data_IF_121148361271
#
_entry.id   IF_121148361271
#
_cell.length_a   1.000
_cell.length_b   1.000
_cell.length_c   1.000
_cell.angle_alpha   90.00
_cell.angle_beta   90.00
_cell.angle_gamma   90.00
#
_symmetry.space_group_name_H-M   'P 1'
#
loop_
_entity.id
_entity.type
_entity.pdbx_description
1 polymer ?
#
# COMPACT_ATOMS: atom_id res chain seq x y z
N UNK A 1 0.52 -82.14 -74.73
CA UNK A 1 0.44 -82.44 -73.10
C UNK A 1 -0.14 -81.04 -72.36
N UNK A 2 -1.62 -81.36 -72.39
CA UNK A 2 -2.03 -82.61 -70.82
C UNK A 2 -2.07 -81.00 -69.81
N UNK A 3 -3.58 -80.86 -69.19
CA UNK A 3 -4.83 -81.13 -69.68
C UNK A 3 -5.71 -80.10 -69.21
N UNK A 4 -6.76 -79.94 -69.69
CA UNK A 4 -8.32 -79.56 -69.68
C UNK A 4 -8.66 -78.56 -68.97
N UNK A 5 -9.88 -77.93 -68.45
CA UNK A 5 -10.79 -77.07 -69.44
C UNK A 5 -12.12 -76.54 -68.51
N UNK A 6 -12.99 -75.63 -69.38
CA UNK A 6 -13.74 -75.33 -68.55
C UNK A 6 -14.40 -73.98 -67.71
N UNK A 7 -14.92 -72.87 -68.32
CA UNK A 7 -15.74 -72.59 -68.63
C UNK A 7 -16.83 -71.70 -67.43
N UNK A 8 -17.47 -70.63 -67.43
CA UNK A 8 -18.99 -70.52 -67.99
C UNK A 8 -19.17 -69.59 -66.37
N UNK A 9 -20.26 -68.15 -66.63
CA UNK A 9 -21.59 -67.59 -66.03
C UNK A 9 -21.16 -66.34 -65.46
N UNK A 10 -21.58 -65.48 -66.68
CA UNK A 10 -21.99 -64.43 -66.41
C UNK A 10 -23.28 -64.25 -65.12
N UNK A 11 -22.74 -62.87 -64.56
CA UNK A 11 -23.59 -62.52 -63.43
C UNK A 11 -23.41 -60.93 -63.08
N UNK A 12 -24.11 -60.10 -63.69
CA UNK A 12 -24.32 -58.32 -63.26
C UNK A 12 -24.41 -58.15 -61.71
N UNK A 13 -23.36 -57.02 -61.22
CA UNK A 13 -24.04 -56.99 -59.66
C UNK A 13 -23.42 -55.08 -59.74
N UNK A 14 -24.81 -54.58 -59.53
CA UNK A 14 -24.26 -52.85 -58.89
C UNK A 14 -24.18 -52.91 -57.81
N UNK A 15 -23.56 -52.17 -57.37
CA UNK A 15 -22.73 -51.45 -56.34
C UNK A 15 -23.38 -50.08 -55.82
N UNK A 16 -23.63 -50.70 -55.07
CA UNK A 16 -24.12 -49.17 -54.24
C UNK A 16 -23.04 -48.60 -53.32
N UNK A 17 -22.94 -47.59 -53.09
CA UNK A 17 -22.37 -46.61 -52.57
C UNK A 17 -23.00 -46.64 -50.68
N UNK A 18 -22.13 -47.60 -50.02
CA UNK A 18 -22.62 -47.29 -48.10
C UNK A 18 -22.13 -45.73 -47.95
N UNK A 19 -22.29 -45.09 -47.12
CA UNK A 19 -22.16 -44.04 -46.51
C UNK A 19 -21.78 -45.06 -44.81
N UNK A 20 -20.84 -44.97 -44.33
CA UNK A 20 -20.97 -45.20 -42.84
C UNK A 20 -20.75 -44.36 -41.78
N UNK A 21 -22.31 -43.92 -41.20
CA UNK A 21 -22.33 -43.14 -39.97
C UNK A 21 -21.66 -44.20 -38.96
N UNK A 22 -20.60 -43.69 -38.00
CA UNK A 22 -19.90 -44.11 -36.77
C UNK A 22 -20.53 -43.24 -35.80
N UNK A 23 -22.04 -43.56 -34.76
CA UNK A 23 -22.56 -43.21 -33.76
C UNK A 23 -21.55 -43.92 -33.00
N UNK A 24 -21.16 -42.62 -31.92
CA UNK A 24 -20.79 -42.79 -30.05
C UNK A 24 -21.42 -41.37 -29.56
N UNK A 25 -22.45 -41.60 -28.46
CA UNK A 25 -22.77 -41.36 -27.47
C UNK A 25 -22.22 -41.35 -26.45
N UNK A 26 -22.07 -40.40 -25.53
CA UNK A 26 -22.70 -40.29 -24.48
C UNK A 26 -22.39 -39.06 -23.41
N UNK A 27 -23.76 -38.49 -23.27
CA UNK A 27 -23.92 -37.46 -21.87
C UNK A 27 -23.90 -35.94 -22.67
N UNK A 28 -25.21 -35.36 -23.07
CA UNK A 28 -25.71 -34.12 -22.68
C UNK A 28 -27.31 -33.85 -23.21
N UNK A 29 -27.67 -33.41 -22.13
CA UNK A 29 -29.05 -33.31 -21.63
C UNK A 29 -29.99 -34.14 -21.29
N UNK A 30 -30.11 -33.54 -19.94
CA UNK A 30 -31.66 -33.61 -19.26
C UNK A 30 -31.93 -32.78 -18.25
N UNK A 31 -31.94 -31.28 -18.52
CA UNK A 31 -32.89 -30.27 -17.42
C UNK A 31 -32.93 -29.26 -18.46
N UNK A 32 -34.45 -29.90 -18.92
CA UNK A 32 -35.20 -28.50 -19.21
C UNK A 32 -36.92 -28.48 -18.15
N UNK A 33 -36.18 -27.79 -16.96
CA UNK A 33 -37.55 -27.52 -16.77
C UNK A 33 -37.61 -25.99 -16.77
N UNK A 34 -38.93 -25.61 -16.88
CA UNK A 34 -38.80 -24.26 -17.04
C UNK A 34 -39.17 -23.02 -15.78
N UNK A 35 -38.21 -22.18 -16.28
CA UNK A 35 -38.34 -20.69 -15.85
C UNK A 35 -37.39 -19.39 -16.83
N UNK A 36 -38.38 -18.90 -17.27
CA UNK A 36 -37.65 -17.42 -17.73
C UNK A 36 -36.71 -16.61 -16.83
N UNK A 37 -35.50 -17.02 -16.52
CA UNK A 37 -34.97 -16.40 -15.79
C UNK A 37 -34.05 -15.47 -17.23
N UNK A 38 -34.44 -13.93 -16.83
CA UNK A 38 -33.58 -12.70 -17.78
C UNK A 38 -32.07 -13.33 -16.79
N UNK A 39 -31.24 -13.41 -18.10
CA UNK A 39 -30.13 -13.09 -17.94
C UNK A 39 -29.54 -11.89 -17.36
N UNK A 40 -29.77 -11.70 -15.88
CA UNK A 40 -28.63 -10.57 -15.49
C UNK A 40 -27.20 -11.57 -15.87
N UNK A 41 -26.38 -11.32 -16.29
CA UNK A 41 -24.79 -11.11 -16.10
C UNK A 41 -24.43 -11.32 -14.85
N UNK A 42 -24.53 -12.09 -13.94
CA UNK A 42 -23.94 -12.17 -12.25
C UNK A 42 -22.73 -11.75 -12.98
N UNK A 43 -22.30 -10.55 -12.80
CA UNK A 43 -20.87 -9.64 -12.75
C UNK A 43 -20.30 -10.67 -11.36
N UNK A 44 -19.45 -11.63 -11.69
CA UNK A 44 -18.49 -12.26 -10.33
C UNK A 44 -17.65 -11.11 -9.48
N UNK A 45 -17.48 -10.63 -8.66
CA UNK A 45 -17.27 -9.64 -7.68
C UNK A 45 -16.24 -10.41 -6.64
N UNK A 46 -15.07 -9.46 -6.66
CA UNK A 46 -14.60 -9.88 -5.55
C UNK A 46 -14.53 -9.24 -4.31
N UNK A 47 -15.31 -9.34 -3.29
CA UNK A 47 -15.00 -8.67 -1.86
C UNK A 47 -13.98 -8.27 -1.29
N UNK A 48 -13.30 -7.08 -1.42
CA UNK A 48 -12.61 -6.65 -0.48
C UNK A 48 -12.40 -5.65 0.77
N UNK A 49 -12.34 -6.19 1.57
CA UNK A 49 -12.18 -5.46 2.89
C UNK A 49 -11.70 -4.36 3.02
N UNK A 50 -11.74 -2.79 3.76
CA UNK A 50 -11.04 -1.84 3.55
C UNK A 50 -11.10 -1.23 5.10
N UNK A 51 -9.95 -0.96 5.63
CA UNK A 51 -10.16 -0.59 7.22
C UNK A 51 -8.98 0.34 7.00
N UNK A 52 -10.02 1.86 7.28
CA UNK A 52 -9.14 3.14 6.87
C UNK A 52 -9.74 4.13 8.14
N UNK A 53 -9.18 5.43 8.54
CA UNK A 53 -9.67 6.51 9.32
C UNK A 53 -10.93 7.13 8.60
N UNK A 54 -12.36 6.24 8.52
CA UNK A 54 -12.94 7.42 7.83
C UNK A 54 -13.28 8.42 9.43
N UNK A 55 -13.29 8.44 10.33
CA UNK A 55 -13.73 9.18 11.56
C UNK A 55 -12.41 9.58 12.26
N UNK A 56 -12.40 10.30 13.12
CA UNK A 56 -11.38 10.73 13.93
C UNK A 56 -10.28 11.48 13.60
N UNK A 57 -8.50 12.01 14.43
CA UNK A 57 -8.08 12.97 13.70
C UNK A 57 -6.96 12.38 12.16
N UNK A 58 -7.16 11.15 12.08
CA UNK A 58 -5.92 10.66 11.08
C UNK A 58 -7.20 10.99 9.30
N UNK A 59 -8.46 10.60 9.63
CA UNK A 59 -9.38 10.97 8.54
C UNK A 59 -9.38 11.89 7.38
N UNK A 60 -8.45 13.43 8.19
CA UNK A 60 -8.42 14.27 6.88
C UNK A 60 -7.20 13.81 5.98
N UNK A 61 -6.16 13.70 6.47
CA UNK A 61 -4.27 13.14 6.26
C UNK A 61 -4.56 11.62 5.61
N UNK A 62 -5.63 11.17 5.88
CA UNK A 62 -5.20 9.29 5.53
C UNK A 62 -6.34 9.14 5.41
N UNK A 63 -8.08 9.53 6.01
CA UNK A 63 -9.06 8.23 5.16
C UNK A 63 -9.44 8.67 4.06
N UNK A 64 -9.47 10.06 3.29
CA UNK A 64 -9.82 10.51 2.57
C UNK A 64 -9.34 10.40 1.39
N UNK A 65 -7.73 10.34 1.40
CA UNK A 65 -6.86 10.54 0.89
C UNK A 65 -6.81 8.78 -0.08
N UNK A 66 -6.72 7.67 1.23
CA UNK A 66 -6.82 6.24 0.49
C UNK A 66 -8.21 5.60 0.68
N UNK A 67 -9.26 6.41 0.70
CA UNK A 67 -10.27 5.90 0.10
C UNK A 67 -10.89 6.42 -1.30
N UNK A 68 -10.24 7.91 -1.61
CA UNK A 68 -10.28 8.33 -3.12
C UNK A 68 -9.14 7.21 -4.03
N UNK A 69 -7.56 7.28 -3.61
CA UNK A 69 -6.70 6.50 -4.21
C UNK A 69 -7.47 4.77 -4.90
N UNK A 70 -7.90 4.20 -3.71
CA UNK A 70 -8.62 2.94 -3.76
C UNK A 70 -9.51 3.13 -4.54
N UNK A 71 -10.79 4.04 -4.62
CA UNK A 71 -11.45 3.89 -5.91
C UNK A 71 -11.30 4.50 -6.94
N UNK A 72 -10.66 5.25 -7.35
CA UNK A 72 -9.83 5.77 -8.83
C UNK A 72 -9.07 4.32 -9.16
N UNK A 73 -8.71 3.35 -8.30
CA UNK A 73 -7.54 2.61 -8.79
C UNK A 73 -8.46 1.47 -9.15
N UNK A 74 -9.80 1.29 -8.47
CA UNK A 74 -10.72 0.11 -8.80
C UNK A 74 -11.41 0.73 -9.78
N UNK A 75 -11.86 1.22 -10.25
CA UNK A 75 -12.43 2.03 -11.47
C UNK A 75 -11.54 1.80 -12.57
N UNK A 76 -10.13 2.17 -12.71
CA UNK A 76 -9.34 1.69 -13.39
C UNK A 76 -9.61 0.26 -14.08
N UNK A 77 -9.08 -0.51 -12.92
CA UNK A 77 -8.76 -1.67 -12.27
C UNK A 77 -10.23 -2.72 -12.82
N UNK A 78 -11.39 -2.22 -12.71
CA UNK A 78 -12.51 -2.99 -13.21
C UNK A 78 -12.88 -2.81 -14.34
N UNK A 79 -12.12 -1.94 -15.28
CA UNK A 79 -12.51 -1.44 -16.54
C UNK A 79 -11.31 -2.64 -17.32
N UNK A 80 -10.47 -2.56 -16.78
CA UNK A 80 -9.43 -2.74 -17.76
C UNK A 80 -8.17 -4.73 -17.65
N UNK A 81 -8.84 -4.45 -16.46
CA UNK A 81 -7.53 -6.11 -16.02
C UNK A 81 -8.02 -7.38 -15.95
N UNK A 82 -9.05 -7.56 -15.47
CA UNK A 82 -9.71 -8.57 -14.72
C UNK A 82 -10.47 -9.44 -15.40
N UNK A 83 -10.54 -9.58 -16.83
CA UNK A 83 -11.03 -10.33 -17.55
C UNK A 83 -12.80 -10.90 -17.05
N UNK A 84 -13.48 -9.80 -16.93
CA UNK A 84 -15.08 -9.73 -16.10
C UNK A 84 -15.10 -10.15 -14.51
N UNK A 85 -14.20 -10.24 -14.17
CA UNK A 85 -14.33 -9.58 -12.24
C UNK A 85 -14.29 -8.64 -11.86
N UNK A 86 -15.42 -7.86 -10.93
CA UNK A 86 -15.40 -6.95 -10.58
C UNK A 86 -14.65 -6.78 -9.12
N UNK A 87 -13.49 -5.93 -8.38
CA UNK A 87 -13.45 -5.71 -7.62
C UNK A 87 -14.51 -4.48 -6.99
N UNK A 88 -14.72 -5.08 -5.31
CA UNK A 88 -16.28 -4.09 -4.46
C UNK A 88 -15.12 -4.56 -3.40
N UNK A 89 -15.49 -3.01 -2.86
CA UNK A 89 -14.88 -2.47 -1.73
C UNK A 89 -15.75 -2.50 -0.47
N UNK A 90 -15.59 -3.46 0.77
CA UNK A 90 -17.08 -3.15 2.11
C UNK A 90 -15.66 -2.22 2.72
N UNK A 91 -15.57 -0.84 3.14
CA UNK A 91 -15.31 0.03 4.17
C UNK A 91 -15.69 0.10 5.37
N UNK A 92 -15.15 -0.26 6.26
CA UNK A 92 -15.41 -0.52 7.48
C UNK A 92 -13.88 0.77 8.41
N UNK A 93 -14.88 1.86 9.42
CA UNK A 93 -13.73 2.73 9.85
C UNK A 93 -13.28 2.34 11.16
N UNK A 94 -11.82 2.67 11.02
CA UNK A 94 -11.80 2.28 12.52
C UNK A 94 -11.40 3.47 13.75
N UNK A 95 -12.56 4.98 13.40
CA UNK A 95 -12.26 5.60 14.24
C UNK A 95 -10.93 6.47 15.14
N UNK A 96 -9.78 5.86 13.64
CA UNK A 96 -8.47 6.21 13.81
C UNK A 96 -7.74 6.07 14.68
N UNK A 97 -8.42 4.80 15.53
CA UNK A 97 -7.57 4.14 17.16
C UNK A 97 -7.73 2.25 16.09
N UNK A 98 -6.46 1.78 17.27
CA UNK A 98 -6.31 0.71 16.90
C UNK A 98 -7.46 -0.32 17.28
N UNK A 99 -8.30 0.15 18.36
CA UNK A 99 -9.66 -0.78 19.17
C UNK A 99 -10.64 -0.36 17.62
N UNK A 100 -10.73 0.38 17.55
CA UNK A 100 -11.67 0.35 16.21
C UNK A 100 -11.11 -0.55 15.09
N UNK A 101 -9.87 -0.23 14.87
CA UNK A 101 -9.40 -1.33 13.64
C UNK A 101 -10.07 -2.47 14.08
N UNK A 102 -9.25 -3.02 14.68
CA UNK A 102 -9.85 -4.33 15.44
C UNK A 102 -11.56 -4.87 15.47
N UNK A 103 -11.97 -3.74 15.66
CA UNK A 103 -13.88 -3.85 15.40
C UNK A 103 -13.76 -3.90 14.55
N UNK A 104 -13.14 -3.50 13.31
CA UNK A 104 -13.31 -3.34 11.82
C UNK A 104 -13.24 -4.96 11.07
N UNK A 105 -11.92 -4.99 11.56
CA UNK A 105 -11.53 -6.33 11.13
C UNK A 105 -12.19 -7.15 11.55
N UNK A 106 -12.92 -7.34 12.20
CA UNK A 106 -13.63 -8.75 13.26
C UNK A 106 -14.64 -8.55 12.59
N UNK A 107 -15.64 -7.46 12.27
CA UNK A 107 -16.68 -7.24 11.31
C UNK A 107 -16.78 -7.86 9.92
N UNK A 108 -15.34 -6.82 9.35
CA UNK A 108 -15.09 -7.46 7.69
C UNK A 108 -15.15 -9.33 7.73
N UNK A 109 -14.51 -9.82 9.01
CA UNK A 109 -14.48 -11.26 8.76
C UNK A 109 -15.05 -11.87 9.26
N UNK A 110 -16.01 -11.94 9.81
CA UNK A 110 -17.06 -12.51 10.65
C UNK A 110 -18.16 -12.50 10.04
N UNK A 111 -18.70 -11.72 9.11
CA UNK A 111 -19.81 -10.99 8.99
C UNK A 111 -19.88 -11.02 7.69
N UNK A 112 -18.91 -10.48 6.91
CA UNK A 112 -18.74 -9.94 5.45
C UNK A 112 -17.64 -11.16 4.37
N UNK A 113 -17.43 -12.08 5.21
CA UNK A 113 -16.33 -13.32 5.05
C UNK A 113 -15.73 -12.93 3.97
N UNK A 114 -14.95 -12.04 4.30
CA UNK A 114 -13.37 -11.19 3.00
C UNK A 114 -12.23 -12.42 2.97
N UNK A 115 -11.73 -12.35 2.47
CA UNK A 115 -10.49 -13.17 2.18
C UNK A 115 -9.26 -12.37 2.25
N UNK A 116 -9.55 -10.66 2.03
CA UNK A 116 -8.45 -9.60 1.54
C UNK A 116 -9.20 -8.62 2.13
N UNK A 117 -8.53 -8.04 3.01
CA UNK A 117 -8.38 -6.76 3.87
C UNK A 117 -6.84 -5.91 3.44
N UNK A 118 -7.32 -4.40 2.82
CA UNK A 118 -6.31 -3.33 2.47
C UNK A 118 -6.54 -2.62 3.82
N UNK A 119 -6.04 -2.20 4.69
CA UNK A 119 -5.21 -1.84 5.87
C UNK A 119 -4.59 -2.38 7.01
N UNK A 120 -5.06 -2.21 8.10
CA UNK A 120 -5.45 -0.75 8.57
C UNK A 120 -3.97 -0.06 7.94
N UNK A 121 -4.68 1.47 8.34
CA UNK A 121 -3.96 2.67 7.91
C UNK A 121 -2.33 2.98 9.12
N UNK A 122 -2.12 2.39 10.06
CA UNK A 122 -1.17 2.96 11.27
C UNK A 122 -0.67 1.61 11.41
N UNK A 123 0.61 1.61 11.83
CA UNK A 123 1.37 0.51 12.37
C UNK A 123 1.05 0.42 13.71
N UNK A 124 0.54 1.08 14.93
CA UNK A 124 -0.44 0.58 15.72
C UNK A 124 -1.52 -0.04 15.97
N UNK A 125 -2.32 -0.08 14.67
CA UNK A 125 -3.66 -0.45 13.91
C UNK A 125 -2.96 -1.92 13.62
N UNK A 126 -2.24 -1.74 12.86
CA UNK A 126 -1.49 -3.04 12.14
C UNK A 126 -0.91 -4.60 13.39
N UNK A 127 -0.58 -3.92 14.00
CA UNK A 127 0.46 -4.48 15.39
C UNK A 127 -0.81 -5.25 16.23
N UNK A 128 -2.10 -4.37 16.43
CA UNK A 128 -3.00 -5.47 17.32
C UNK A 128 -3.89 -6.12 15.88
N UNK A 129 -4.05 -5.94 14.49
CA UNK A 129 -4.82 -6.82 13.38
C UNK A 129 -4.24 -7.69 12.80
N UNK A 130 -2.81 -8.07 12.69
CA UNK A 130 -2.24 -8.60 11.68
C UNK A 130 -1.86 -9.99 12.62
N UNK A 131 -2.22 -10.08 13.67
CA UNK A 131 -2.72 -11.09 14.32
C UNK A 131 -3.50 -12.11 14.32
N UNK A 132 -5.13 -11.31 14.31
CA UNK A 132 -6.21 -11.30 13.94
C UNK A 132 -5.99 -12.06 12.46
N UNK A 133 -5.24 -11.18 11.30
CA UNK A 133 -5.43 -11.69 10.02
C UNK A 133 -4.68 -13.13 10.10
N UNK A 134 -3.81 -13.00 10.87
CA UNK A 134 -2.99 -14.64 10.76
C UNK A 134 -4.28 -15.75 11.13
N UNK A 135 -4.14 -15.67 12.23
CA UNK A 135 -5.74 -16.29 12.88
C UNK A 135 -6.57 -17.00 11.96
N UNK A 136 -6.99 -15.82 11.14
CA UNK A 136 -8.40 -16.29 10.67
C UNK A 136 -7.98 -16.66 8.92
N UNK A 137 -6.77 -16.63 8.73
CA UNK A 137 -5.90 -17.06 7.30
C UNK A 137 -6.62 -15.78 6.06
N UNK A 138 -6.97 -14.40 6.77
CA UNK A 138 -7.11 -13.41 5.81
C UNK A 138 -6.13 -12.65 5.60
N UNK A 139 -5.76 -12.41 3.87
CA UNK A 139 -4.73 -11.56 3.68
C UNK A 139 -4.82 -10.19 4.33
N UNK A 140 -4.11 -9.41 4.50
CA UNK A 140 -4.16 -8.54 5.00
C UNK A 140 -2.88 -7.32 4.41
N UNK A 141 -3.13 -6.55 3.55
CA UNK A 141 -2.12 -5.48 3.09
C UNK A 141 -2.43 -4.35 3.37
N UNK A 142 -1.20 -3.85 4.42
CA UNK A 142 -1.39 -2.05 4.89
C UNK A 142 -0.60 -1.62 3.69
N UNK A 143 -0.99 -0.14 3.26
CA UNK A 143 -0.86 0.60 2.24
C UNK A 143 0.80 1.63 3.41
N UNK A 144 0.40 1.70 4.14
CA UNK A 144 1.19 2.65 4.93
C UNK A 144 1.79 2.71 6.17
N UNK A 145 1.93 1.28 6.42
CA UNK A 145 2.31 0.75 8.29
C UNK A 145 3.37 0.85 7.83
N UNK A 146 4.29 1.56 8.29
CA UNK A 146 5.99 1.62 8.41
C UNK A 146 6.60 0.70 9.67
N UNK A 147 6.39 0.53 10.79
CA UNK A 147 6.94 -0.01 11.36
C UNK A 147 7.46 -1.57 11.48
N UNK A 148 8.97 -1.31 11.53
CA UNK A 148 9.53 -2.66 11.21
C UNK A 148 9.20 -3.59 12.06
N UNK A 149 9.26 -5.07 11.65
CA UNK A 149 8.49 -6.57 11.83
C UNK A 149 6.84 -6.86 11.98
N UNK A 150 6.39 -5.23 11.50
CA UNK A 150 5.18 -5.90 11.39
C UNK A 150 4.23 -7.56 10.71
N UNK A 151 4.83 -7.44 9.27
CA UNK A 151 4.79 -8.24 8.32
C UNK A 151 4.81 -9.37 9.08
N UNK A 152 6.17 -9.73 9.72
CA UNK A 152 6.95 -10.83 10.43
C UNK A 152 6.13 -11.48 11.54
N UNK A 153 4.30 -10.76 11.76
CA UNK A 153 3.74 -10.95 12.09
C UNK A 153 2.62 -12.47 12.11
N UNK A 154 2.34 -12.13 10.29
CA UNK A 154 1.55 -13.06 9.45
C UNK A 154 1.62 -13.35 8.67
N UNK A 155 1.93 -14.40 8.05
CA UNK A 155 2.21 -14.86 6.92
C UNK A 155 1.18 -14.62 5.58
N UNK A 156 0.26 -14.10 5.94
CA UNK A 156 -0.83 -13.62 5.36
C UNK A 156 -0.86 -11.71 5.10
N UNK A 157 0.13 -11.04 6.38
CA UNK A 157 0.27 -9.63 5.79
C UNK A 157 1.50 -8.96 5.22
N UNK A 158 1.38 -8.32 4.63
CA UNK A 158 2.06 -7.58 3.88
C UNK A 158 1.54 -5.89 3.96
N UNK A 159 3.08 -5.10 3.29
CA UNK A 159 2.80 -3.63 3.72
C UNK A 159 3.51 -2.90 2.86
N UNK A 160 3.08 -2.09 2.21
CA UNK A 160 3.30 -1.23 0.67
C UNK A 160 4.49 -0.19 1.51
N UNK A 161 4.07 0.00 2.30
CA UNK A 161 5.28 1.37 2.69
C UNK A 161 6.34 0.86 3.08
N UNK A 162 7.44 1.72 2.51
CA UNK A 162 8.70 1.28 3.18
C UNK A 162 9.08 1.17 4.66
N UNK A 163 9.92 0.32 5.27
CA UNK A 163 9.74 0.29 6.49
C UNK A 163 10.87 1.27 7.12
N UNK A 164 10.76 1.46 8.41
CA UNK A 164 11.88 2.37 9.17
C UNK A 164 13.00 2.21 8.88
N UNK A 165 13.69 0.64 8.87
CA UNK A 165 14.86 -0.07 8.92
C UNK A 165 15.83 0.32 7.03
N UNK A 166 15.06 0.44 6.29
CA UNK A 166 14.76 0.86 5.06
C UNK A 166 15.40 2.65 4.76
N UNK A 167 14.01 2.97 5.19
CA UNK A 167 13.84 4.70 4.95
C UNK A 167 14.87 5.47 5.87
N UNK A 168 14.79 5.16 6.85
CA UNK A 168 16.06 5.99 7.95
C UNK A 168 17.62 5.62 7.71
N UNK A 169 17.91 4.65 7.48
CA UNK A 169 19.18 4.40 7.16
C UNK A 169 19.95 5.31 5.39
N UNK A 170 19.21 4.87 4.51
CA UNK A 170 19.18 5.46 3.36
C UNK A 170 19.02 7.28 3.19
N UNK A 171 17.85 7.52 4.15
CA UNK A 171 18.00 8.81 4.34
C UNK A 171 18.89 9.60 4.35
N UNK A 172 19.75 9.16 6.27
CA UNK A 172 20.53 9.81 6.65
C UNK A 172 22.14 9.43 5.44
N UNK A 173 22.32 8.07 5.24
CA UNK A 173 22.94 8.45 3.98
C UNK A 173 22.93 9.19 3.17
N UNK A 174 22.30 9.96 2.96
CA UNK A 174 21.60 10.99 1.76
C UNK A 174 22.01 12.67 2.82
N UNK A 175 21.84 12.82 3.93
CA UNK A 175 21.35 13.70 4.51
C UNK A 175 22.47 14.16 4.93
N UNK A 176 23.35 12.84 5.80
CA UNK A 176 24.48 13.40 6.61
C UNK A 176 26.14 14.04 5.61
N UNK A 177 26.23 13.58 4.42
CA UNK A 177 27.11 14.22 3.94
C UNK A 177 27.63 15.38 3.54
N UNK A 178 26.07 15.75 3.33
CA UNK A 178 25.63 16.91 2.94
C UNK A 178 25.24 18.27 3.90
N UNK A 179 25.12 17.70 5.17
CA UNK A 179 24.16 18.47 6.14
C UNK A 179 25.57 18.45 7.17
N UNK A 180 26.35 17.76 7.42
CA UNK A 180 27.63 17.38 8.06
C UNK A 180 27.48 17.83 9.81
N UNK A 181 26.11 16.58 9.69
CA UNK A 181 25.89 16.87 11.45
C UNK A 181 26.77 16.17 11.92
N UNK A 182 26.90 16.24 13.08
CA UNK A 182 27.36 15.20 14.17
C UNK A 182 26.88 14.89 16.00
N UNK A 183 26.16 16.49 15.87
CA UNK A 183 25.18 16.45 17.10
C UNK A 183 24.25 16.98 16.69
N UNK A 184 23.30 15.78 16.95
CA UNK A 184 21.79 16.06 16.62
C UNK A 184 20.67 15.90 18.00
N UNK A 185 19.27 16.30 17.61
CA UNK A 185 18.16 16.26 18.53
C UNK A 185 17.07 15.23 17.81
N UNK A 186 16.17 14.70 19.21
CA UNK A 186 15.04 13.92 18.70
C UNK A 186 14.23 14.17 19.35
N UNK A 187 13.08 14.41 18.61
CA UNK A 187 11.41 14.57 18.58
C UNK A 187 10.81 13.85 18.19
N UNK A 188 9.80 12.74 18.93
CA UNK A 188 8.66 11.82 18.61
C UNK A 188 7.37 11.35 19.45
N UNK A 189 6.55 11.03 18.68
CA UNK A 189 5.24 10.49 19.48
C UNK A 189 5.46 9.16 19.97
N UNK A 190 5.57 9.05 21.66
CA UNK A 190 5.75 8.35 22.70
C UNK A 190 4.66 6.98 22.68
N UNK A 191 3.48 7.66 22.35
CA UNK A 191 2.14 6.59 22.15
C UNK A 191 1.83 6.17 20.75
N UNK A 192 2.89 6.38 20.09
CA UNK A 192 2.87 6.23 18.47
C UNK A 192 3.91 4.97 18.26
N UNK A 193 3.36 3.74 17.75
CA UNK A 193 4.00 2.82 17.25
C UNK A 193 5.14 2.96 16.35
N UNK A 194 4.54 3.88 15.17
CA UNK A 194 6.02 3.78 14.09
C UNK A 194 6.68 5.63 14.19
N UNK A 195 6.14 6.04 15.47
CA UNK A 195 7.33 7.35 15.88
C UNK A 195 8.29 6.63 16.98
N UNK A 196 7.99 5.47 17.44
CA UNK A 196 8.61 5.42 18.88
C UNK A 196 9.51 4.06 17.93
N UNK A 197 8.80 3.72 16.65
CA UNK A 197 9.90 2.39 16.01
C UNK A 197 11.16 3.74 14.64
N UNK A 198 10.40 4.36 14.72
CA UNK A 198 11.40 5.32 13.08
C UNK A 198 12.35 6.53 14.42
N UNK A 199 12.38 6.60 15.74
CA UNK A 199 12.99 6.99 16.66
C UNK A 199 14.32 5.77 16.86
N UNK A 200 13.77 5.04 17.34
CA UNK A 200 14.12 3.57 17.51
C UNK A 200 15.66 3.57 16.18
N UNK A 201 15.24 3.50 14.65
CA UNK A 201 16.12 3.24 13.85
C UNK A 201 17.01 4.40 13.97
N UNK A 202 16.14 5.51 14.24
CA UNK A 202 17.07 6.86 13.88
C UNK A 202 18.34 6.41 15.26
N UNK A 203 18.17 6.47 16.43
CA UNK A 203 18.84 5.69 17.64
C UNK A 203 19.85 4.71 17.17
N UNK A 204 19.47 4.08 16.42
CA UNK A 204 20.88 3.15 16.02
C UNK A 204 21.55 3.46 15.03
N UNK A 205 21.08 4.29 13.50
CA UNK A 205 21.77 4.68 12.40
C UNK A 205 22.47 5.86 13.12
N UNK A 206 22.31 6.41 14.07
CA UNK A 206 23.34 7.54 14.84
C UNK A 206 24.54 6.76 15.68
N UNK A 207 24.13 5.77 15.80
CA UNK A 207 25.17 4.50 17.00
C UNK A 207 25.97 4.39 16.00
N UNK A 208 25.64 3.84 14.39
CA UNK A 208 26.80 3.26 13.28
C UNK A 208 27.39 4.20 12.70
N UNK A 209 27.12 5.57 12.94
CA UNK A 209 27.67 6.92 12.16
C UNK A 209 28.28 7.84 12.97
N UNK A 210 28.61 7.06 14.33
CA UNK A 210 29.07 8.15 15.16
C UNK A 210 28.75 9.57 15.82
N UNK A 211 27.27 9.44 15.21
CA UNK A 211 26.45 11.13 15.06
C UNK A 211 26.07 11.02 17.31
N UNK A 212 26.15 12.03 17.52
CA UNK A 212 25.67 12.14 19.32
C UNK A 212 24.46 12.55 19.10
N UNK A 213 23.40 11.72 19.72
CA UNK A 213 22.02 12.42 20.37
C UNK A 213 22.20 12.97 21.66
N UNK A 214 22.10 14.57 21.37
CA UNK A 214 21.95 15.42 22.85
C UNK A 214 21.00 15.39 23.35
N UNK A 215 19.95 15.09 22.98
CA UNK A 215 18.48 14.93 23.71
C UNK A 215 17.51 14.44 22.81
N UNK A 216 16.83 13.11 23.54
CA UNK A 216 15.40 12.87 23.31
C UNK A 216 13.82 13.08 23.88
N UNK A 217 13.37 14.38 22.84
CA UNK A 217 11.94 14.75 23.25
C UNK A 217 10.99 13.30 23.11
N UNK A 218 9.92 13.96 24.01
CA UNK A 218 8.94 13.18 23.77
C UNK A 218 7.65 14.33 23.44
N UNK A 219 6.59 13.91 22.44
CA UNK A 219 5.19 14.33 22.98
C UNK A 219 4.04 12.81 22.58
N UNK A 220 2.62 13.35 23.02
CA UNK A 220 1.85 11.94 22.63
C UNK A 220 0.99 12.81 21.48
N UNK A 221 0.65 11.97 20.67
CA UNK A 221 -0.87 12.11 19.64
C UNK A 221 -1.68 13.30 20.86
N UNK A 222 -2.27 13.95 19.82
CA UNK A 222 -3.32 15.41 20.36
C UNK A 222 -2.49 16.52 21.20
N UNK A 223 -1.30 16.35 21.27
CA UNK A 223 -0.82 17.23 21.96
C UNK A 223 -0.47 18.65 20.99
N UNK A 224 -0.72 19.96 21.18
CA UNK A 224 -0.86 20.86 20.40
C UNK A 224 0.56 22.34 20.45
N UNK A 225 0.86 21.75 21.55
CA UNK A 225 2.09 22.84 21.89
C UNK A 225 3.44 22.03 22.10
N UNK A 226 4.45 22.58 21.56
CA UNK A 226 5.85 21.91 21.39
C UNK A 226 6.79 22.87 22.21
N UNK A 227 6.46 24.02 22.97
CA UNK A 227 6.86 24.92 23.14
C UNK A 227 8.79 24.47 24.41
N UNK A 228 7.79 23.72 24.98
CA UNK A 228 9.05 22.92 26.16
C UNK A 228 9.97 22.03 25.87
N UNK A 229 9.53 21.00 24.83
CA UNK A 229 10.53 20.33 24.08
C UNK A 229 11.09 21.03 23.50
N UNK A 230 11.16 21.70 22.16
CA UNK A 230 12.02 22.62 20.97
C UNK A 230 13.07 23.16 22.33
N UNK A 231 12.97 23.76 23.06
CA UNK A 231 13.20 25.26 23.84
C UNK A 231 14.20 24.24 24.66
N UNK A 232 14.13 23.24 24.99
CA UNK A 232 15.17 22.58 25.53
C UNK A 232 16.38 21.81 24.38
N UNK A 233 15.18 21.61 22.77
CA UNK A 233 16.40 21.10 22.33
C UNK A 233 16.90 22.15 21.35
N UNK A 234 17.04 23.26 21.53
CA UNK A 234 17.60 24.94 20.82
C UNK A 234 18.43 24.94 22.14
N UNK A 235 18.38 24.55 23.59
CA UNK A 235 19.43 25.01 24.37
C UNK A 235 20.41 24.54 23.96
N UNK A 236 20.76 23.03 23.37
CA UNK A 236 21.81 22.44 23.28
C UNK A 236 22.27 22.56 21.68
N UNK A 237 22.05 23.76 21.07
CA UNK A 237 22.62 23.76 19.47
C UNK A 237 23.19 22.43 18.90
N UNK A 238 21.94 21.88 18.32
CA UNK A 238 22.15 20.51 17.87
C UNK A 238 22.64 21.16 16.54
N UNK A 239 23.31 20.20 15.56
CA UNK A 239 23.46 20.57 14.25
C UNK A 239 21.85 20.38 13.20
N UNK A 240 21.19 19.40 13.71
CA UNK A 240 20.39 18.68 13.07
C UNK A 240 18.87 18.35 14.00
N UNK A 241 17.68 18.57 13.98
CA UNK A 241 16.69 18.16 14.29
C UNK A 241 15.88 16.78 13.89
N UNK A 242 15.68 15.54 14.37
CA UNK A 242 15.09 14.76 13.31
C UNK A 242 13.45 14.27 14.34
N UNK A 243 12.25 14.79 13.58
CA UNK A 243 11.05 14.31 14.15
C UNK A 243 10.28 13.36 13.67
N UNK A 244 9.84 12.68 14.38
CA UNK A 244 9.32 11.63 14.11
C UNK A 244 7.33 11.51 14.59
N UNK A 245 6.86 11.66 13.45
CA UNK A 245 5.18 12.00 14.06
C UNK A 245 4.44 11.34 13.07
N UNK A 246 3.03 11.28 13.14
CA UNK A 246 2.16 11.29 12.27
C UNK A 246 1.52 12.57 12.06
N UNK A 247 1.04 12.68 10.85
CA UNK A 247 0.11 14.01 11.23
C UNK A 247 -1.21 13.73 12.20
N UNK A 248 -1.76 14.96 13.03
CA UNK A 248 -1.74 16.14 12.22
C UNK A 248 -0.56 17.28 13.03
N UNK A 249 0.46 16.43 14.15
CA UNK A 249 1.36 17.37 14.90
C UNK A 249 2.36 18.37 14.16
N UNK A 250 2.65 17.84 12.63
CA UNK A 250 4.06 18.05 11.92
C UNK A 250 3.85 19.49 11.70
N UNK A 251 2.83 20.44 11.28
CA UNK A 251 2.51 21.93 11.25
C UNK A 251 2.82 22.11 12.70
N UNK A 252 2.43 22.27 13.68
CA UNK A 252 2.64 22.48 14.97
C UNK A 252 3.93 22.51 15.44
N UNK A 253 4.29 21.54 15.19
CA UNK A 253 5.88 21.27 15.49
C UNK A 253 6.74 22.31 14.76
N UNK A 254 6.80 22.67 13.43
CA UNK A 254 7.39 23.35 12.40
C UNK A 254 7.65 24.81 12.76
N UNK A 255 5.95 25.11 12.75
CA UNK A 255 5.70 26.56 13.26
C UNK A 255 6.27 26.87 14.58
N UNK A 256 6.12 25.99 15.14
CA UNK A 256 6.50 26.38 16.49
C UNK A 256 8.28 26.57 16.90
N UNK A 257 8.88 25.40 16.38
CA UNK A 257 10.24 25.98 16.13
C UNK A 257 10.84 26.73 14.87
N UNK A 258 10.03 27.59 14.35
CA UNK A 258 10.26 28.67 13.41
C UNK A 258 10.06 29.89 14.43
N UNK A 259 9.13 29.87 15.45
CA UNK A 259 8.86 31.11 16.16
C UNK A 259 9.91 30.84 17.07
N UNK A 260 10.26 30.10 17.67
CA UNK A 260 11.34 30.11 18.79
C UNK A 260 13.12 30.36 17.56
N UNK A 261 12.74 30.66 16.69
CA UNK A 261 13.77 30.96 16.08
C UNK A 261 15.21 29.63 15.44
N UNK A 262 14.77 28.16 15.64
CA UNK A 262 15.56 27.35 15.47
C UNK A 262 15.55 27.49 13.90
N UNK A 263 16.79 27.42 13.67
CA UNK A 263 17.23 27.77 12.04
C UNK A 263 17.96 26.26 11.10
N UNK A 264 18.14 25.59 12.16
CA UNK A 264 18.87 24.29 11.95
C UNK A 264 18.00 23.35 10.92
N UNK A 265 18.81 22.38 10.42
CA UNK A 265 17.68 21.37 8.85
C UNK A 265 16.97 21.01 10.13
N UNK A 266 15.76 20.36 9.82
CA UNK A 266 14.21 19.93 10.23
C UNK A 266 13.94 18.33 9.69
N UNK A 267 14.31 17.37 10.10
CA UNK A 267 14.23 16.34 9.30
C UNK A 267 13.07 15.72 9.89
N UNK A 268 11.74 15.16 9.08
CA UNK A 268 10.57 15.04 9.79
C UNK A 268 10.19 13.60 8.54
N UNK A 269 9.96 12.29 9.41
CA UNK A 269 9.28 11.68 8.02
C UNK A 269 8.12 11.82 7.80
N UNK A 270 8.16 11.19 6.06
CA UNK A 270 5.95 11.66 5.55
C UNK A 270 6.32 12.93 5.84
N UNK A 271 6.61 13.79 5.39
CA UNK A 271 5.85 15.48 5.43
C UNK A 271 5.25 15.00 3.63
N UNK A 272 4.14 15.58 3.55
CA UNK A 272 3.34 15.65 2.49
C UNK A 272 2.99 17.30 2.38
N UNK A 273 2.40 17.41 1.04
CA UNK A 273 2.66 18.77 0.33
C UNK A 273 1.39 19.39 1.33
N UNK A 274 0.14 19.27 2.14
CA UNK A 274 -0.44 19.54 3.03
C UNK A 274 -0.28 20.06 4.28
N UNK A 275 0.89 19.00 4.39
CA UNK A 275 1.35 19.42 6.28
C UNK A 275 2.44 20.68 5.01
N UNK A 276 2.93 21.10 4.66
CA UNK A 276 3.77 22.30 3.76
C UNK A 276 2.99 23.51 3.46
N UNK A 277 2.02 23.17 2.83
CA UNK A 277 0.71 24.15 2.74
C UNK A 277 0.42 24.85 3.99
N UNK A 278 0.03 24.09 5.36
CA UNK A 278 -0.65 24.35 6.88
C UNK A 278 -0.01 25.10 7.33
N UNK A 279 1.43 24.43 7.17
CA UNK A 279 2.97 25.26 8.11
C UNK A 279 3.39 26.59 7.18
N UNK A 280 3.36 26.90 5.70
CA UNK A 280 3.65 28.24 5.61
C UNK A 280 5.14 28.38 5.14
N UNK A 281 5.75 29.16 5.40
CA UNK A 281 6.88 29.94 5.42
C UNK A 281 8.04 29.01 6.46
N UNK A 282 7.56 28.56 7.74
CA UNK A 282 7.71 27.69 8.42
C UNK A 282 8.35 26.36 7.95
N UNK A 283 7.67 25.79 7.15
CA UNK A 283 8.35 24.61 6.51
C UNK A 283 9.61 24.61 5.51
N UNK A 284 9.42 26.18 4.86
CA UNK A 284 11.13 25.81 4.16
C UNK A 284 12.17 25.54 4.73
N UNK A 285 12.64 24.42 4.40
CA UNK A 285 14.28 23.76 4.34
C UNK A 285 14.01 22.41 5.07
N UNK A 286 13.13 22.03 5.41
CA UNK A 286 12.26 21.11 6.06
C UNK A 286 12.57 19.95 5.06
N UNK A 287 13.41 18.70 5.74
CA UNK A 287 14.03 17.40 4.75
C UNK A 287 12.77 16.87 5.20
N UNK A 288 12.42 15.69 4.15
CA UNK A 288 11.59 14.69 4.95
C UNK A 288 12.39 13.37 3.62
N UNK A 289 12.03 12.42 4.87
CA UNK A 289 12.52 10.89 3.74
C UNK A 289 11.09 10.10 3.08
N UNK A 290 10.74 9.93 1.73
CA UNK A 290 9.50 9.22 1.55
C UNK A 290 9.73 8.14 0.62
N UNK A 291 8.94 7.58 0.04
CA UNK A 291 9.03 6.32 -1.39
C UNK A 291 8.75 7.02 -2.51
N UNK A 292 7.92 8.14 -2.45
CA UNK A 292 7.02 8.77 -3.58
C UNK A 292 7.45 9.95 -3.50
N UNK A 293 7.12 11.43 -4.05
CA UNK A 293 7.14 12.35 -4.34
C UNK A 293 6.03 12.76 -5.31
N UNK A 294 5.50 14.03 -5.12
CA UNK A 294 4.27 14.49 -6.06
C UNK A 294 5.09 15.09 -7.41
N UNK A 295 6.52 15.95 -6.92
CA UNK A 295 6.76 16.50 -7.70
C UNK A 295 7.82 15.77 -8.52
N UNK A 296 7.89 14.56 -8.39
CA UNK A 296 8.82 13.41 -9.30
C UNK A 296 8.66 13.47 -10.87
N UNK A 297 9.41 13.34 -11.63
CA UNK A 297 9.21 13.15 -12.72
C UNK A 297 9.23 11.29 -13.58
N UNK A 298 8.53 10.46 -12.73
CA UNK A 298 8.36 8.85 -12.56
C UNK A 298 7.21 8.92 -13.49
N UNK A 299 7.20 7.54 -14.33
CA UNK A 299 6.08 6.83 -15.34
C UNK A 299 4.71 6.73 -14.75
N UNK A 300 3.67 7.50 -15.30
CA UNK A 300 2.46 7.63 -14.58
C UNK A 300 2.28 8.63 -13.76
N UNK A 301 3.34 8.64 -13.05
CA UNK A 301 2.78 10.25 -11.34
C UNK A 301 2.28 11.04 -12.38
N UNK A 302 2.50 11.89 -12.91
CA UNK A 302 1.71 12.86 -13.21
C UNK A 302 0.08 12.17 -13.55
N UNK A 303 0.18 11.56 -14.55
CA UNK A 303 -1.08 11.22 -15.07
C UNK A 303 -2.13 10.56 -13.27
N UNK A 304 -1.69 9.67 -12.78
CA UNK A 304 -2.25 9.94 -11.44
C UNK A 304 -2.92 10.88 -10.87
N UNK A 305 -1.94 11.80 -10.18
CA UNK A 305 -2.16 13.00 -9.77
C UNK A 305 -3.03 14.10 -10.64
N UNK A 306 -3.12 13.88 -11.89
CA UNK A 306 -3.95 14.98 -12.71
C UNK A 306 -5.38 14.31 -12.64
N UNK A 307 -5.51 12.99 -12.18
CA UNK A 307 -6.69 12.19 -12.76
C UNK A 307 -7.15 12.50 -11.34
N UNK A 308 -6.35 12.13 -10.18
CA UNK A 308 -7.11 12.63 -8.90
C UNK A 308 -7.13 13.77 -8.75
N UNK A 309 -6.62 14.48 -8.68
CA UNK A 309 -7.13 15.77 -8.67
C UNK A 309 -8.43 15.90 -9.59
N UNK A 310 -8.45 16.23 -10.63
CA UNK A 310 -9.53 16.25 -11.42
C UNK A 310 -10.81 15.02 -11.33
N UNK A 311 -10.54 14.27 -10.59
CA UNK A 311 -11.77 13.37 -9.78
C UNK A 311 -12.01 13.78 -8.36
N UNK A 312 -11.84 14.52 -7.81
CA UNK A 312 -11.64 14.33 -5.91
C UNK A 312 -11.77 16.13 -5.92
N UNK A 313 -11.02 16.83 -6.75
CA UNK A 313 -10.95 18.44 -6.34
C UNK A 313 -9.88 18.62 -5.22
N UNK A 314 -8.97 17.71 -4.66
CA UNK A 314 -7.80 17.35 -4.14
C UNK A 314 -6.76 17.28 -4.65
N UNK A 315 -5.70 17.47 -4.34
CA UNK A 315 -4.02 16.52 -4.82
C UNK A 315 -4.10 15.28 -3.89
N UNK A 316 -3.44 14.22 -4.86
CA UNK A 316 -3.40 13.17 -3.36
C UNK A 316 -1.61 13.53 -2.89
N UNK A 317 -1.65 12.45 -1.77
CA UNK A 317 -0.16 12.86 -0.66
C UNK A 317 0.21 11.28 -1.04
N UNK A 318 1.19 11.03 -0.45
CA UNK A 318 1.96 9.83 -0.57
C UNK A 318 1.26 8.66 0.15
N UNK A 319 0.45 8.78 1.06
CA UNK A 319 -0.80 7.56 1.62
C UNK A 319 -1.51 7.73 0.74
N UNK A 320 -2.51 8.50 -0.36
CA UNK A 320 -3.01 8.17 -1.93
C UNK A 320 -2.25 7.41 -2.66
N UNK A 321 -1.06 7.57 -3.32
CA UNK A 321 -0.05 6.96 -3.98
C UNK A 321 0.25 5.76 -3.51
N UNK A 322 0.44 5.58 -2.16
CA UNK A 322 0.83 4.20 -1.96
C UNK A 322 -0.39 3.46 -1.86
N UNK A 323 -1.66 3.79 -1.48
CA UNK A 323 -3.37 2.97 -1.63
C UNK A 323 -3.13 2.74 -3.04
N UNK A 324 -3.38 3.35 -3.95
CA UNK A 324 -3.32 3.14 -5.29
C UNK A 324 -2.38 2.25 -6.00
N UNK A 325 -1.06 2.42 -5.60
CA UNK A 325 -0.67 1.28 -6.03
C UNK A 325 -0.88 -0.03 -5.05
N UNK A 326 -1.27 -0.43 -4.29
CA UNK A 326 -1.89 -1.22 -2.98
C UNK A 326 -2.51 -2.12 -4.20
N UNK A 327 -3.49 -1.59 -5.03
CA UNK A 327 -4.54 -2.27 -5.25
C UNK A 327 -4.45 -2.62 -6.73
N UNK A 328 -3.47 -1.97 -7.40
CA UNK A 328 -2.89 -2.77 -8.36
C UNK A 328 -1.45 -3.73 -8.55
N UNK A 329 -0.83 -3.97 -7.40
CA UNK A 329 -0.46 -4.91 -6.75
C UNK A 329 -1.40 -5.83 -6.45
N UNK A 330 -2.46 -5.91 -5.88
CA UNK A 330 -3.32 -7.22 -5.17
C UNK A 330 -4.25 -7.47 -6.73
N UNK A 331 -4.06 -6.85 -7.62
CA UNK A 331 -5.46 -6.85 -8.50
C UNK A 331 -4.54 -7.87 -9.70
N UNK A 332 -2.89 -7.08 -9.70
CA UNK A 332 -2.25 -8.18 -10.70
C UNK A 332 -2.06 -9.51 -9.84
N UNK A 333 -2.14 -9.76 -8.68
CA UNK A 333 -1.59 -11.07 -7.40
C UNK A 333 -2.86 -11.96 -7.76
N UNK A 334 -4.01 -11.79 -7.95
CA UNK A 334 -5.27 -12.29 -7.88
C UNK A 334 -5.56 -12.70 -9.40
N UNK A 335 -5.20 -12.03 -10.24
CA UNK A 335 -5.14 -12.64 -11.57
C UNK A 335 -4.01 -13.39 -11.88
N UNK A 336 -3.10 -13.77 -11.17
CA UNK A 336 -2.11 -14.81 -11.41
C UNK A 336 -2.41 -15.55 -10.43
N UNK A 337 -3.32 -15.65 -9.06
CA UNK A 337 -3.72 -16.67 -8.18
C UNK A 337 -4.65 -17.64 -8.66
N UNK A 338 -4.33 -19.27 -8.26
CA UNK A 338 -5.34 -20.08 -8.68
C UNK A 338 -6.81 -20.12 -8.25
N UNK A 339 -6.70 -19.59 -7.45
CA UNK A 339 -8.60 -19.00 -6.67
C UNK A 339 -8.71 -17.57 -6.32
N UNK A 340 -9.49 -17.13 -5.70
CA UNK A 340 -10.03 -16.33 -4.67
C UNK A 340 -9.71 -16.59 -3.38
N UNK A 341 -9.28 -17.63 -2.99
CA UNK A 341 -9.13 -17.94 -1.72
C UNK A 341 -8.17 -17.36 -0.94
N UNK A 342 -7.67 -17.03 0.16
CA UNK A 342 -6.73 -16.15 1.24
C UNK A 342 -5.24 -16.66 0.71
N UNK A 343 -5.33 -18.20 0.79
CA UNK A 343 -3.88 -18.71 0.50
C UNK A 343 -3.70 -18.98 -0.91
N UNK A 344 -4.15 -18.73 -1.97
CA UNK A 344 -3.52 -18.74 -3.37
C UNK A 344 -3.15 -16.63 -3.63
N UNK A 345 -3.91 -16.17 -2.98
CA UNK A 345 -3.93 -14.67 -3.34
C UNK A 345 -2.35 -14.70 -2.25
N UNK A 346 -2.55 -14.49 -0.75
CA UNK A 346 -1.14 -14.54 -0.39
C UNK A 346 0.15 -15.07 -1.31
N UNK A 347 0.05 -16.31 -1.93
CA UNK A 347 0.63 -17.40 -2.21
C UNK A 347 1.25 -16.47 -3.85
N UNK A 348 0.22 -15.91 -4.67
CA UNK A 348 0.40 -15.05 -5.50
C UNK A 348 1.33 -13.74 -5.51
N UNK A 349 0.77 -12.79 -4.37
CA UNK A 349 1.21 -11.98 -3.38
C UNK A 349 2.85 -11.80 -3.07
N UNK A 350 3.13 -13.26 -3.04
CA UNK A 350 4.99 -13.26 -2.62
C UNK A 350 5.39 -13.56 -3.60
N UNK A 351 5.10 -13.83 -4.66
CA UNK A 351 5.47 -13.79 -5.79
C UNK A 351 6.01 -12.54 -6.94
N UNK A 352 5.16 -11.53 -6.68
CA UNK A 352 5.34 -10.10 -7.12
C UNK A 352 6.70 -9.69 -7.19
N UNK A 353 7.38 -9.62 -8.41
CA UNK A 353 8.68 -9.25 -8.31
C UNK A 353 8.87 -8.19 -9.66
N UNK A 354 9.64 -6.90 -9.39
CA UNK A 354 9.66 -6.23 -10.70
C UNK A 354 8.29 -5.15 -11.14
N UNK A 355 7.72 -5.50 -10.67
CA UNK A 355 6.00 -4.79 -11.14
C UNK A 355 6.38 -3.33 -11.20
N UNK A 356 5.93 -3.03 -12.38
CA UNK A 356 5.30 -1.69 -12.30
C UNK A 356 4.80 -0.83 -11.93
N UNK A 357 5.04 0.44 -11.53
CA UNK A 357 4.15 0.99 -10.54
C UNK A 357 4.04 2.33 -10.49
N UNK A 358 3.29 3.19 -9.56
CA UNK A 358 3.35 4.59 -9.80
C UNK A 358 4.83 4.85 -8.97
N UNK A 359 4.99 3.66 -7.89
CA UNK A 359 6.42 3.42 -6.63
C UNK A 359 7.59 3.62 -7.70
N UNK A 360 7.29 3.46 -8.81
CA UNK A 360 8.67 2.69 -9.27
C UNK A 360 8.42 1.04 -9.85
N UNK A 361 9.57 0.39 -9.79
CA UNK A 361 9.64 -1.19 -10.10
C UNK A 361 9.58 -2.08 -8.60
N UNK A 362 8.88 -2.24 -8.07
CA UNK A 362 8.03 -2.88 -6.99
C UNK A 362 8.47 -4.45 -6.57
N UNK A 363 8.52 -4.90 -5.47
CA UNK A 363 8.87 -6.21 -5.35
C UNK A 363 8.17 -6.46 -3.79
N UNK A 364 7.44 -7.49 -3.10
CA UNK A 364 7.33 -7.53 -1.87
C UNK A 364 9.09 -8.72 -1.29
N UNK A 365 9.83 -8.67 -0.41
CA UNK A 365 10.89 -9.45 0.36
C UNK A 365 9.82 -10.29 1.07
N UNK A 366 11.33 -11.50 1.47
CA UNK A 366 10.59 -12.40 1.83
C UNK A 366 9.59 -12.51 3.24
N UNK A 367 9.59 -11.54 3.91
CA UNK A 367 8.67 -11.00 4.87
C UNK A 367 7.29 -10.29 4.58
N UNK A 368 6.66 -10.35 3.48
CA UNK A 368 6.04 -9.62 2.70
C UNK A 368 5.95 -8.06 2.97
N UNK A 369 7.28 -7.15 3.22
CA UNK A 369 7.29 -5.79 2.62
C UNK A 369 8.01 -5.53 1.70
N UNK A 370 6.99 -4.40 1.23
CA UNK A 370 7.62 -3.67 0.29
C UNK A 370 9.50 -3.27 -0.15
N UNK A 371 9.66 -3.40 -1.18
CA UNK A 371 11.52 -3.08 -1.62
C UNK A 371 10.94 -2.31 -3.38
N UNK A 372 11.30 -0.84 -3.43
CA UNK A 372 11.47 -0.09 -4.38
C UNK A 372 11.98 1.45 -3.72
N UNK A 373 12.45 2.32 -4.57
CA UNK A 373 13.10 2.88 -4.46
C UNK A 373 12.98 4.15 -3.53
N UNK A 374 13.86 4.45 -2.31
CA UNK A 374 13.98 5.57 -1.88
C UNK A 374 13.58 7.27 -2.40
N UNK A 375 13.45 7.85 -1.95
CA UNK A 375 13.41 9.45 -2.09
C UNK A 375 13.87 10.19 -0.86
N UNK A 376 14.77 11.89 -0.91
CA UNK A 376 14.96 12.35 0.04
C UNK A 376 14.38 13.70 -0.42
N UNK A 377 13.36 14.52 -0.25
CA UNK A 377 12.28 15.54 -0.41
C UNK A 377 13.35 17.02 0.39
N UNK A 378 13.09 18.23 0.19
CA UNK A 378 13.40 19.45 0.88
C UNK A 378 12.41 20.57 -0.12
N UNK A 379 11.95 21.10 1.45
CA UNK A 379 10.91 22.25 1.20
C UNK A 379 11.44 23.48 0.76
N UNK A 380 11.64 23.61 -0.81
CA UNK A 380 12.21 25.06 -1.55
C UNK A 380 10.87 25.44 -2.02
N UNK A 381 10.82 27.37 -1.71
CA UNK A 381 9.82 27.38 -2.47
C UNK A 381 8.29 27.17 -2.06
N UNK A 382 8.10 26.72 -0.64
CA UNK A 382 6.57 26.40 -0.11
C UNK A 382 6.66 25.30 -1.25
N UNK A 383 7.40 24.16 -1.65
CA UNK A 383 7.09 22.49 -2.65
C UNK A 383 8.00 21.76 -1.86
N UNK A 384 7.32 20.67 -1.84
CA UNK A 384 8.60 19.53 -1.66
C UNK A 384 9.33 18.99 -2.94
N UNK A 385 10.92 19.17 -3.06
CA UNK A 385 11.57 19.07 -4.91
C UNK A 385 12.43 17.88 -3.84
N UNK A 386 13.02 17.48 -5.20
CA UNK A 386 14.42 16.93 -4.57
C UNK A 386 15.36 17.13 -3.91
N UNK A 387 16.07 16.23 -2.92
CA UNK A 387 16.82 16.84 -2.35
C UNK A 387 18.59 16.91 -2.95
N UNK A 388 18.75 17.27 -3.49
CA UNK A 388 20.28 17.83 -4.19
C UNK A 388 21.16 17.72 -3.22
#
# INVERSE_FOLDING_TARGET
>A
MNIFRNSIFMLALVIPVVFVFVSGCERVTHVLDSSSTSTEDSEEYISIGVVIPQSGRLQPAFGVHIENALKLARDEINESLLAGLQLKFIIEDSNSTPEGAVEAYNKLITEYNVNVVIGPATSSASKQTFPIAQDKQVVAISPTSAARGLSAISDYAFRIALTTEVLVPEGIATTHPKLNYQEVATLYDEADVFSTDADTALQEEFKTKDIVVLITETFRSGDNDFTEQLTRIQALNPDAIFVSSLPPEKPGILQKAHELGISVPIIIRTLTDADVEVTGDAAEGAITFVGWGSALETPNNQDFINTYKSTYGIKPNNYAARSYATLYILAKAIANAESTDADDIRDALTNIKDFDTILGKFSFDENGDAIYDTKVLIVKDGKLVLFE
#
